data_IF_736614737173
#
_entry.id   IF_736614737173
#
_cell.length_a   1.000
_cell.length_b   1.000
_cell.length_c   1.000
_cell.angle_alpha   90.00
_cell.angle_beta   90.00
_cell.angle_gamma   90.00
#
_symmetry.space_group_name_H-M   'P 1'
#
loop_
_entity.id
_entity.type
_entity.pdbx_description
1 polymer ?
#
# COMPACT_ATOMS: atom_id res chain seq x y z
N UNK A 1 -25.17 -13.20 -24.86
CA UNK A 1 -24.66 -13.14 -23.86
C UNK A 1 -24.86 -11.83 -23.03
N UNK A 2 -25.90 -11.66 -22.00
CA UNK A 2 -25.78 -10.64 -21.14
C UNK A 2 -25.04 -10.66 -20.24
N UNK A 3 -24.49 -9.02 -20.06
CA UNK A 3 -23.47 -8.82 -18.89
C UNK A 3 -24.70 -8.19 -18.13
N UNK A 4 -24.26 -8.71 -16.92
CA UNK A 4 -25.09 -8.16 -15.62
C UNK A 4 -24.47 -6.96 -15.14
N UNK A 5 -24.71 -5.72 -15.16
CA UNK A 5 -24.39 -4.94 -14.43
C UNK A 5 -23.75 -4.67 -13.28
N UNK A 6 -22.80 -4.49 -12.43
CA UNK A 6 -23.05 -4.85 -10.91
C UNK A 6 -23.32 -3.90 -10.30
N UNK A 7 -24.30 -3.69 -9.29
CA UNK A 7 -25.10 -2.83 -9.07
C UNK A 7 -24.21 -1.05 -8.29
N UNK A 8 -24.62 -0.38 -8.45
CA UNK A 8 -23.95 0.82 -8.17
C UNK A 8 -24.22 0.94 -6.64
N UNK A 9 -22.73 0.69 -6.36
CA UNK A 9 -22.54 0.77 -4.22
C UNK A 9 -22.98 -0.24 -3.74
N UNK A 10 -22.56 -1.60 -4.40
CA UNK A 10 -22.63 -2.85 -3.37
C UNK A 10 -20.84 -2.87 -3.33
N UNK A 11 -20.39 -2.80 -2.07
CA UNK A 11 -18.99 -3.47 -1.57
C UNK A 11 -19.22 -4.48 -1.26
N UNK A 12 -18.43 -5.64 -2.10
CA UNK A 12 -18.11 -6.55 -1.71
C UNK A 12 -17.09 -6.88 -0.68
N UNK A 13 -16.90 -7.00 0.76
CA UNK A 13 -16.58 -7.40 1.68
C UNK A 13 -16.16 -8.70 1.48
N UNK A 14 -14.91 -9.03 1.44
CA UNK A 14 -14.56 -10.46 1.32
C UNK A 14 -14.00 -10.85 2.99
N UNK A 15 -14.69 -11.30 3.38
CA UNK A 15 -14.20 -11.88 5.01
C UNK A 15 -13.70 -13.19 4.81
N UNK A 16 -12.68 -12.93 4.51
CA UNK A 16 -11.33 -13.77 4.48
C UNK A 16 -11.44 -14.48 6.32
N UNK A 17 -11.07 -15.91 6.26
CA UNK A 17 -11.14 -16.92 7.37
C UNK A 17 -10.11 -16.11 8.39
N UNK A 18 -10.72 -15.94 9.89
CA UNK A 18 -10.13 -15.09 10.63
C UNK A 18 -8.87 -15.71 10.96
N UNK A 19 -7.54 -15.24 11.42
CA UNK A 19 -5.97 -16.00 12.02
C UNK A 19 -6.54 -16.55 13.17
N UNK A 20 -6.49 -18.14 13.29
CA UNK A 20 -5.86 -18.76 14.82
C UNK A 20 -4.84 -18.18 15.45
N UNK A 21 -5.05 -18.20 16.52
CA UNK A 21 -3.93 -17.56 17.65
C UNK A 21 -2.29 -18.14 17.52
N UNK A 22 -2.51 -19.60 17.05
CA UNK A 22 -1.00 -19.77 16.72
C UNK A 22 -0.34 -19.29 15.49
N UNK A 23 -1.56 -18.88 13.73
CA UNK A 23 -1.42 -18.26 13.15
C UNK A 23 -0.98 -16.86 13.24
N UNK A 24 -1.54 -16.21 14.00
CA UNK A 24 -1.51 -14.85 14.45
C UNK A 24 -0.22 -15.21 15.17
N UNK A 25 0.47 -15.62 16.10
CA UNK A 25 1.65 -15.76 16.48
C UNK A 25 3.17 -15.60 15.92
N UNK A 26 2.79 -16.82 15.14
CA UNK A 26 3.64 -17.46 14.21
C UNK A 26 4.07 -16.34 13.00
N UNK A 27 3.50 -15.79 12.60
CA UNK A 27 3.24 -14.29 11.51
C UNK A 27 4.09 -13.58 12.64
N UNK A 28 2.93 -12.77 13.54
CA UNK A 28 4.02 -11.69 14.44
C UNK A 28 5.42 -12.05 14.74
N UNK A 29 5.90 -13.37 14.92
CA UNK A 29 7.49 -13.97 15.10
C UNK A 29 8.46 -13.72 13.95
N UNK A 30 7.43 -14.26 12.80
CA UNK A 30 8.15 -13.79 11.72
C UNK A 30 8.41 -11.94 11.06
N UNK A 31 7.23 -11.48 11.21
CA UNK A 31 7.81 -9.94 10.94
C UNK A 31 8.59 -9.44 11.99
N UNK A 32 9.05 -9.62 13.42
CA UNK A 32 9.42 -9.21 14.06
C UNK A 32 11.26 -9.76 13.77
N UNK A 33 11.18 -10.85 13.16
CA UNK A 33 12.33 -11.30 13.07
C UNK A 33 13.04 -10.84 11.91
N UNK A 34 12.15 -10.91 10.91
CA UNK A 34 12.50 -9.89 9.12
C UNK A 34 12.81 -8.88 9.10
N UNK A 35 11.85 -7.63 10.27
CA UNK A 35 12.19 -6.30 10.36
C UNK A 35 13.60 -6.53 11.16
N UNK A 36 13.94 -6.76 12.51
CA UNK A 36 15.41 -7.07 12.72
C UNK A 36 16.75 -7.60 11.66
N UNK A 37 16.39 -8.40 10.96
CA UNK A 37 17.58 -8.82 9.94
C UNK A 37 17.42 -7.63 8.76
N UNK A 38 16.28 -6.54 8.54
CA UNK A 38 16.55 -5.54 7.66
C UNK A 38 16.24 -4.28 8.00
N UNK A 39 16.20 -3.75 9.22
CA UNK A 39 16.28 -2.68 10.37
C UNK A 39 16.92 -1.45 9.28
N UNK A 40 18.30 -2.32 8.87
CA UNK A 40 19.16 -1.19 8.13
C UNK A 40 19.21 -0.98 7.02
N UNK A 41 18.18 -1.70 6.12
CA UNK A 41 18.13 -1.24 4.74
C UNK A 41 17.02 0.05 4.52
N UNK A 42 17.82 1.17 4.45
CA UNK A 42 16.78 2.34 4.74
C UNK A 42 16.63 2.38 3.32
N UNK A 43 15.50 2.36 3.08
CA UNK A 43 14.79 2.91 1.54
C UNK A 43 15.10 4.17 1.45
N UNK A 44 16.27 4.24 1.07
CA UNK A 44 17.02 5.53 0.77
C UNK A 44 15.62 6.38 -0.67
N UNK A 45 14.76 6.85 -0.06
CA UNK A 45 13.83 7.93 -0.86
C UNK A 45 14.46 8.60 -1.96
N UNK A 46 14.71 8.57 -3.12
CA UNK A 46 15.17 9.49 -3.87
C UNK A 46 14.22 10.39 -4.06
N UNK A 47 14.08 11.49 -3.53
CA UNK A 47 13.23 12.68 -3.25
C UNK A 47 13.80 13.06 -5.21
N UNK A 48 12.96 13.11 -5.98
CA UNK A 48 13.18 13.95 -6.88
C UNK A 48 12.86 15.59 -6.65
N UNK A 49 13.39 16.13 -7.33
CA UNK A 49 13.15 17.46 -6.62
C UNK A 49 11.96 18.05 -7.21
N UNK A 50 10.92 18.64 -6.81
CA UNK A 50 9.78 18.86 -7.89
C UNK A 50 10.02 20.14 -8.22
N UNK A 51 10.29 20.01 -9.52
CA UNK A 51 9.99 21.52 -10.54
C UNK A 51 8.75 22.14 -9.52
N UNK A 52 8.67 23.58 -9.33
CA UNK A 52 7.80 23.97 -9.48
C UNK A 52 8.17 25.17 -10.59
N UNK A 53 7.10 24.98 -11.45
CA UNK A 53 6.79 25.53 -12.48
C UNK A 53 6.44 27.28 -12.11
N UNK A 54 7.49 28.35 -12.19
CA UNK A 54 6.58 29.51 -11.57
C UNK A 54 7.45 30.75 -12.74
N UNK A 55 7.45 29.95 -13.73
CA UNK A 55 7.89 31.28 -14.57
C UNK A 55 7.69 31.11 -16.43
N UNK A 56 6.00 31.44 -16.71
CA UNK A 56 5.72 31.25 -18.09
C UNK A 56 4.01 32.41 -17.92
N UNK A 57 4.19 33.92 -17.34
CA UNK A 57 3.64 34.47 -17.82
C UNK A 57 3.67 36.10 -17.02
N UNK A 58 4.93 36.28 -18.04
CA UNK A 58 5.56 37.40 -17.87
C UNK A 58 6.12 37.93 -19.60
N UNK A 59 4.56 37.73 -20.58
CA UNK A 59 5.34 38.18 -21.95
C UNK A 59 4.36 38.68 -22.23
N UNK A 60 4.31 39.92 -22.93
CA UNK A 60 3.50 41.75 -23.65
C UNK A 60 2.80 41.36 -24.41
#
# INVERSE_FOLDING_TARGET
MGHIKEPAGVDFVINSRPLTKKEETAISEYIRTYKAKHSNKQIQTKRTPRKTTAQKNMEV
#
